data_IF_527600274148
#
_entry.id   IF_527600274148
#
_cell.length_a   1.000
_cell.length_b   1.000
_cell.length_c   1.000
_cell.angle_alpha   90.00
_cell.angle_beta   90.00
_cell.angle_gamma   90.00
#
_symmetry.space_group_name_H-M   'P 1'
#
loop_
_entity.id
_entity.type
_entity.pdbx_description
1 polymer ?
#
# COMPACT_ATOMS: atom_id res chain seq x y z
N UNK A 1 -13.53 23.51 7.30
CA UNK A 1 -12.93 23.54 5.67
C UNK A 1 -12.04 22.60 5.89
N UNK A 2 -10.93 23.46 7.18
CA UNK A 2 -9.77 23.30 7.34
C UNK A 2 -9.67 21.82 7.78
N UNK A 3 -10.50 21.30 8.68
CA UNK A 3 -10.54 19.69 8.69
C UNK A 3 -10.00 18.73 7.49
N UNK A 4 -11.15 19.17 6.17
CA UNK A 4 -11.24 18.42 5.19
C UNK A 4 -9.57 18.49 4.44
N UNK A 5 -9.41 20.01 4.85
CA UNK A 5 -8.03 19.74 3.33
C UNK A 5 -6.96 19.76 4.58
N UNK A 6 -6.88 19.03 5.51
CA UNK A 6 -5.57 18.49 6.27
C UNK A 6 -6.01 16.80 6.50
N UNK A 7 -7.41 16.68 6.03
CA UNK A 7 -8.10 14.79 5.65
C UNK A 7 -7.38 14.78 4.61
N UNK A 8 -7.54 15.23 3.28
CA UNK A 8 -7.09 15.13 1.98
C UNK A 8 -5.89 15.05 1.75
N UNK A 9 -5.18 16.38 2.71
CA UNK A 9 -3.57 16.32 2.68
C UNK A 9 -3.03 15.11 3.39
N UNK A 10 -3.39 14.78 4.26
CA UNK A 10 -2.83 13.38 5.03
C UNK A 10 -3.16 12.43 3.59
N UNK A 11 -3.86 12.11 3.34
CA UNK A 11 -4.31 11.10 2.31
C UNK A 11 -3.11 11.00 1.29
N UNK A 12 -3.11 12.33 0.52
CA UNK A 12 -2.25 12.64 -0.57
C UNK A 12 -0.51 12.37 -0.12
N UNK A 13 -0.43 12.65 1.44
CA UNK A 13 0.85 12.47 1.65
C UNK A 13 1.21 10.81 2.03
N UNK A 14 0.26 10.36 2.10
CA UNK A 14 0.49 9.04 2.26
C UNK A 14 1.10 8.17 1.07
N UNK A 15 0.14 8.63 0.27
CA UNK A 15 0.37 7.96 -1.09
C UNK A 15 1.81 8.59 -1.52
N UNK A 16 2.02 9.83 -1.59
CA UNK A 16 3.44 10.12 -1.95
C UNK A 16 4.63 9.49 -0.96
N UNK A 17 4.54 9.54 0.43
CA UNK A 17 5.15 8.36 1.07
C UNK A 17 4.99 6.86 0.98
N UNK A 18 4.11 6.33 0.22
CA UNK A 18 4.09 4.86 -0.05
C UNK A 18 5.02 4.82 -1.48
N UNK A 19 4.79 5.69 -2.14
CA UNK A 19 5.57 5.70 -3.45
C UNK A 19 7.35 6.37 -3.50
N UNK A 20 7.57 6.80 -2.48
CA UNK A 20 9.15 7.07 -2.05
C UNK A 20 9.29 5.60 -1.59
N UNK A 21 8.82 4.80 -0.21
CA UNK A 21 9.24 3.87 0.25
C UNK A 21 9.60 2.84 -0.83
N UNK A 22 8.56 2.88 -1.59
CA UNK A 22 8.64 1.26 -2.93
C UNK A 22 9.74 2.26 -3.54
N UNK A 23 10.27 3.10 -3.91
CA UNK A 23 11.29 3.57 -4.79
C UNK A 23 12.95 3.66 -3.87
N UNK A 24 12.41 3.97 -2.58
CA UNK A 24 13.20 3.52 -1.76
C UNK A 24 14.03 2.08 -1.34
N UNK A 25 13.15 1.35 -1.10
CA UNK A 25 13.69 -0.48 -1.19
C UNK A 25 13.89 -0.66 -2.69
N UNK A 26 13.02 -0.06 -4.09
CA UNK A 26 13.65 -1.11 -5.18
C UNK A 26 15.19 -0.61 -5.01
N UNK A 27 15.67 0.87 -4.63
CA UNK A 27 17.14 0.96 -5.03
C UNK A 27 18.03 0.46 -4.16
N UNK A 28 17.47 0.59 -2.75
CA UNK A 28 18.37 0.24 -1.67
C UNK A 28 18.73 -1.39 -1.16
N UNK A 29 17.72 -1.87 -1.64
CA UNK A 29 17.33 -3.22 -0.72
C UNK A 29 16.75 -4.22 -2.21
N UNK A 30 17.44 -4.57 -3.30
CA UNK A 30 16.98 -5.47 -4.60
C UNK A 30 16.68 -6.97 -3.90
N UNK A 31 17.21 -7.55 -3.14
CA UNK A 31 16.78 -8.61 -2.71
C UNK A 31 15.50 -8.73 -2.17
N UNK A 32 15.32 -7.99 -1.21
CA UNK A 32 14.21 -7.55 -0.49
C UNK A 32 13.23 -7.38 -1.36
N UNK A 33 13.41 -6.64 -2.15
CA UNK A 33 12.24 -6.23 -2.89
C UNK A 33 11.89 -7.08 -3.95
N UNK A 34 12.94 -8.03 -4.86
CA UNK A 34 12.35 -9.21 -5.23
C UNK A 34 11.88 -10.31 -4.31
N UNK A 35 12.22 -10.72 -3.09
CA UNK A 35 10.90 -11.43 -2.41
C UNK A 35 9.59 -10.95 -1.86
N UNK A 36 9.90 -9.25 -1.74
CA UNK A 36 8.34 -8.77 -1.64
C UNK A 36 7.58 -8.74 -2.93
N UNK A 37 8.13 -8.95 -4.41
CA UNK A 37 7.19 -9.60 -5.44
C UNK A 37 7.08 -10.97 -5.75
N UNK A 38 7.60 -11.79 -5.57
CA UNK A 38 7.75 -13.21 -5.22
C UNK A 38 6.68 -12.85 -4.61
N UNK A 39 6.13 -12.99 -3.15
CA UNK A 39 5.52 -13.03 -2.08
C UNK A 39 4.10 -12.75 -3.24
N UNK A 40 4.07 -11.19 -3.83
CA UNK A 40 2.85 -11.01 -4.05
C UNK A 40 2.78 -11.76 -5.27
N UNK A 41 3.54 -12.71 -6.25
CA UNK A 41 3.11 -13.33 -7.10
C UNK A 41 2.35 -14.73 -6.45
N UNK A 42 2.84 -15.09 -5.56
CA UNK A 42 2.25 -16.30 -4.62
C UNK A 42 1.21 -16.24 -4.26
N UNK A 43 0.82 -14.85 -3.64
CA UNK A 43 -0.31 -14.65 -3.35
C UNK A 43 -1.82 -14.59 -4.77
N UNK A 44 -0.96 -13.66 -5.69
CA UNK A 44 -2.22 -13.92 -6.86
C UNK A 44 -1.90 -14.99 -7.24
N UNK A 45 -1.01 -16.08 -6.86
CA UNK A 45 -1.63 -17.67 -7.12
C UNK A 45 -2.10 -18.24 -6.51
N UNK A 46 -2.34 -17.88 -5.51
CA UNK A 46 -3.45 -18.09 -3.82
C UNK A 46 -4.82 -18.37 -4.45
N UNK A 47 -4.84 -17.09 -4.59
CA UNK A 47 -6.13 -16.30 -5.22
C UNK A 47 -7.03 -16.78 -6.12
N UNK A 48 -6.16 -17.45 -7.09
CA UNK A 48 -6.53 -18.19 -8.68
C UNK A 48 -6.80 -19.43 -8.27
N UNK A 49 -6.29 -20.18 -7.23
CA UNK A 49 -6.54 -21.16 -6.74
C UNK A 49 -7.61 -21.22 -6.33
N UNK A 50 -8.51 -20.61 -5.64
CA UNK A 50 -9.71 -20.90 -4.82
C UNK A 50 -10.97 -21.07 -5.39
N UNK A 51 -10.74 -21.86 -6.79
CA UNK A 51 -11.61 -22.11 -7.80
C UNK A 51 -12.70 -21.08 -8.17
N UNK A 52 -12.08 -20.12 -8.77
CA UNK A 52 -12.76 -18.91 -9.05
C UNK A 52 -13.16 -19.01 -10.33
N UNK A 53 -14.46 -18.64 -11.59
CA UNK A 53 -14.58 -19.34 -12.71
C UNK A 53 -13.53 -18.59 -13.51
N UNK A 54 -13.76 -19.21 -14.71
CA UNK A 54 -12.62 -18.72 -15.65
C UNK A 54 -12.15 -16.96 -16.04
N UNK A 55 -13.67 -16.59 -16.39
CA UNK A 55 -13.62 -15.20 -16.08
C UNK A 55 -13.09 -14.24 -15.15
N UNK A 56 -13.49 -14.59 -13.92
CA UNK A 56 -12.97 -13.56 -12.71
C UNK A 56 -11.49 -13.93 -12.39
N UNK A 57 -11.05 -14.84 -13.21
CA UNK A 57 -9.19 -14.91 -13.08
C UNK A 57 -8.95 -14.37 -13.94
N UNK A 58 -9.37 -14.18 -14.85
CA UNK A 58 -8.89 -12.99 -16.27
C UNK A 58 -8.51 -11.71 -15.71
N UNK A 59 -10.00 -11.11 -15.10
CA UNK A 59 -10.10 -9.99 -14.48
C UNK A 59 -8.99 -9.90 -13.29
N UNK A 60 -8.67 -10.93 -12.38
CA UNK A 60 -7.56 -10.77 -11.53
C UNK A 60 -6.20 -11.29 -11.91
N UNK A 61 -5.59 -11.78 -12.99
CA UNK A 61 -4.48 -11.65 -13.94
C UNK A 61 -4.39 -10.55 -14.51
N UNK A 62 -5.47 -9.42 -15.21
CA UNK A 62 -5.09 -8.01 -15.42
C UNK A 62 -5.05 -7.13 -14.55
N UNK A 63 -6.50 -6.90 -13.82
CA UNK A 63 -6.10 -5.87 -13.32
C UNK A 63 -5.25 -6.07 -11.77
N UNK A 64 -4.25 -7.20 -11.47
CA UNK A 64 -3.74 -7.70 -10.16
C UNK A 64 -2.21 -8.44 -10.84
N UNK A 65 -1.43 -6.39 -11.28
CA UNK A 65 -0.09 -7.13 -11.69
C UNK A 65 0.91 -6.58 -10.37
N UNK A 66 1.44 -7.65 -9.89
CA UNK A 66 2.56 -8.05 -9.26
C UNK A 66 3.29 -6.46 -8.51
N UNK A 67 3.64 -5.71 -9.03
CA UNK A 67 4.01 -4.01 -8.73
C UNK A 67 3.26 -3.50 -8.55
N UNK A 68 1.65 -3.90 -9.12
CA UNK A 68 0.57 -3.19 -8.35
C UNK A 68 0.41 -3.06 -6.92
N UNK A 69 0.18 -4.50 -6.86
CA UNK A 69 -0.26 -5.13 -5.52
C UNK A 69 0.95 -4.43 -4.23
N UNK A 70 2.24 -4.38 -4.76
CA UNK A 70 3.48 -4.82 -4.02
C UNK A 70 2.90 -2.82 -3.85
N UNK A 71 3.05 -1.54 -4.44
CA UNK A 71 2.97 -0.29 -4.43
C UNK A 71 1.91 -0.05 -3.41
N UNK A 72 0.19 -1.13 -3.73
CA UNK A 72 -0.99 -0.65 -2.83
C UNK A 72 -0.22 -1.43 -1.22
N UNK A 73 0.64 -2.05 -0.89
CA UNK A 73 0.82 -3.00 0.39
C UNK A 73 1.83 -1.42 0.80
N UNK A 74 2.78 -1.51 0.22
CA UNK A 74 3.56 0.06 0.70
C UNK A 74 2.43 1.30 0.93
N UNK A 75 1.47 1.43 0.44
CA UNK A 75 0.91 2.91 0.02
C UNK A 75 -0.30 2.39 1.84
N UNK A 76 -0.48 1.21 1.68
CA UNK A 76 -1.13 0.91 3.52
C UNK A 76 0.07 0.94 4.73
N UNK A 77 1.21 0.59 4.18
CA UNK A 77 2.39 0.58 5.21
C UNK A 77 2.56 2.40 5.57
N UNK A 78 2.83 2.79 4.81
CA UNK A 78 2.89 4.26 4.52
C UNK A 78 1.36 4.87 5.50
N UNK A 79 0.43 4.66 5.14
CA UNK A 79 -0.57 4.98 5.93
C UNK A 79 -0.60 4.85 7.48
N UNK A 80 -0.17 3.19 7.77
CA UNK A 80 -0.05 2.87 9.14
C UNK A 80 1.10 3.85 10.05
N UNK A 81 2.23 3.84 9.24
CA UNK A 81 3.26 4.42 9.91
C UNK A 81 2.86 5.92 10.20
N UNK A 82 2.29 6.71 9.17
CA UNK A 82 1.68 7.98 9.12
C UNK A 82 0.47 8.19 10.33
N UNK A 83 -0.23 7.51 10.51
CA UNK A 83 -1.29 7.30 11.52
C UNK A 83 -0.54 7.03 12.75
N UNK A 84 0.01 6.42 13.14
CA UNK A 84 1.04 6.49 14.18
C UNK A 84 1.95 7.77 14.56
N UNK A 85 2.68 8.14 13.50
CA UNK A 85 2.89 9.36 13.83
C UNK A 85 2.36 10.63 14.16
N UNK A 86 0.85 10.64 13.48
CA UNK A 86 -0.24 11.81 13.32
C UNK A 86 -0.85 11.36 14.74
N UNK A 87 -1.40 10.42 14.91
CA UNK A 87 -1.64 10.18 16.24
C UNK A 87 -1.82 10.62 17.96
N UNK A 88 -0.18 11.58 18.35
CA UNK A 88 0.05 11.96 19.07
C UNK A 88 -0.59 13.26 18.75
N UNK A 89 -0.74 14.13 17.88
CA UNK A 89 -0.95 15.50 17.09
C UNK A 89 -2.49 15.31 17.34
N UNK A 90 -3.38 14.27 16.85
CA UNK A 90 -4.78 14.42 17.09
C UNK A 90 -5.25 14.07 18.37
N UNK A 91 -4.35 13.45 19.52
CA UNK A 91 -4.72 13.23 20.92
C UNK A 91 -4.75 14.51 21.03
N UNK A 92 -3.48 15.28 21.07
CA UNK A 92 -3.31 16.44 21.94
C UNK A 92 -4.72 17.83 21.47
N UNK A 93 -5.00 17.62 20.14
CA UNK A 93 -5.97 18.69 19.75
C UNK A 93 -7.61 18.07 20.45
N UNK A 94 -7.11 16.83 20.82
CA UNK A 94 -9.13 16.31 21.42
C UNK A 94 -8.77 16.80 23.08
N UNK A 95 -7.71 16.90 23.27
CA UNK A 95 -7.95 17.39 24.14
C UNK A 95 -7.75 18.90 24.99
N UNK A 96 -7.48 19.61 24.23
CA UNK A 96 -7.73 21.07 23.60
C UNK A 96 -8.82 22.07 23.39
#
# INVERSE_FOLDING_TARGET
>A
MTRIFLSTGNIVLSLILGALLFGFVFLKYPDTMATILEWASSFKSWLISRGLATEYNNWIRVLLEERQLVFMAFTIVARVMLSIVTYPIVWWRERA
#
